data_IF_764369450020
#
_entry.id   IF_764369450020
#
_cell.length_a   1.000
_cell.length_b   1.000
_cell.length_c   1.000
_cell.angle_alpha   90.00
_cell.angle_beta   90.00
_cell.angle_gamma   90.00
#
_symmetry.space_group_name_H-M   'P 1'
#
loop_
_entity.id
_entity.type
_entity.pdbx_description
1 polymer ?
#
# COMPACT_ATOMS: atom_id res chain seq x y z
N UNK A 1 -8.06 -1.39 -10.13
CA UNK A 1 -9.21 -0.91 -9.29
C UNK A 1 -8.97 -1.00 -7.91
N UNK A 2 -8.33 -0.24 -7.14
CA UNK A 2 -8.28 -0.23 -5.84
C UNK A 2 -9.62 -0.12 -5.09
N UNK A 3 -10.94 -0.62 -4.81
CA UNK A 3 -11.89 0.44 -4.00
C UNK A 3 -11.29 1.35 -2.83
N UNK A 4 -11.77 2.36 -2.95
CA UNK A 4 -11.98 3.16 -1.39
C UNK A 4 -10.81 4.07 -1.28
N UNK A 5 -9.85 3.61 -1.76
CA UNK A 5 -8.52 4.56 -1.48
C UNK A 5 -7.82 5.87 -3.13
N UNK A 6 -8.48 6.71 -2.55
CA UNK A 6 -7.77 7.74 -3.60
C UNK A 6 -6.13 8.29 -3.44
N UNK A 7 -5.62 8.32 -4.67
CA UNK A 7 -4.16 8.29 -4.96
C UNK A 7 -3.39 9.57 -4.47
N UNK A 8 -2.45 10.02 -3.38
CA UNK A 8 -2.06 10.77 -2.78
C UNK A 8 -1.00 11.58 -3.33
N UNK A 9 -0.55 12.21 -3.32
CA UNK A 9 0.90 13.27 -3.78
C UNK A 9 1.35 12.63 -4.97
N UNK A 10 2.86 12.31 -5.02
CA UNK A 10 3.39 12.27 -6.69
C UNK A 10 4.28 10.76 -6.25
N UNK A 11 3.57 10.15 -5.43
CA UNK A 11 4.16 8.57 -4.93
C UNK A 11 3.44 7.99 -5.29
N UNK A 12 3.16 6.40 -5.51
CA UNK A 12 2.64 5.20 -5.39
C UNK A 12 1.89 4.91 -4.03
N UNK A 13 0.87 5.98 -3.17
CA UNK A 13 0.68 6.35 -2.08
C UNK A 13 -1.26 6.12 -2.36
N UNK A 14 -1.92 5.78 -1.46
CA UNK A 14 -2.97 6.03 -1.93
C UNK A 14 -3.52 6.04 -0.23
N UNK A 15 -4.90 7.02 0.11
CA UNK A 15 -4.89 7.20 1.50
C UNK A 15 -6.60 7.88 1.14
N UNK A 16 -7.41 7.45 2.58
CA UNK A 16 -8.61 7.66 2.70
C UNK A 16 -8.44 8.19 4.06
N UNK A 17 -9.55 8.90 4.34
CA UNK A 17 -9.50 9.78 5.45
C UNK A 17 -10.87 9.82 5.72
N UNK A 18 -11.29 8.84 7.33
CA UNK A 18 -12.46 8.74 7.86
C UNK A 18 -12.90 9.98 9.00
N UNK A 19 -14.15 10.33 9.22
CA UNK A 19 -14.70 10.89 10.34
C UNK A 19 -15.30 10.38 11.07
N UNK A 20 -15.89 9.45 11.19
CA UNK A 20 -15.64 7.94 12.25
C UNK A 20 -15.00 7.09 11.95
N UNK A 21 -15.07 6.29 13.12
CA UNK A 21 -15.03 4.45 13.03
C UNK A 21 -15.40 3.68 12.25
N UNK A 22 -16.93 4.40 12.54
CA UNK A 22 -18.11 3.47 11.91
C UNK A 22 -17.61 3.28 10.45
N UNK A 23 -16.61 4.06 9.78
CA UNK A 23 -16.92 4.62 8.31
C UNK A 23 -15.58 3.37 7.84
N UNK A 24 -14.92 2.91 8.42
CA UNK A 24 -14.09 1.67 8.14
C UNK A 24 -14.13 0.72 7.77
N UNK A 25 -14.05 -0.26 6.75
CA UNK A 25 -14.46 -1.08 5.75
C UNK A 25 -13.35 -2.14 6.61
N UNK A 26 -13.33 -2.70 7.25
CA UNK A 26 -12.56 -3.71 8.37
C UNK A 26 -12.07 -5.06 7.63
N UNK A 27 -13.29 -5.46 6.22
CA UNK A 27 -12.80 -6.37 5.73
C UNK A 27 -11.96 -6.14 4.65
N UNK A 28 -12.23 -4.95 3.82
CA UNK A 28 -11.13 -4.07 2.97
C UNK A 28 -9.57 -3.65 3.70
N UNK A 29 -9.78 -3.41 4.83
CA UNK A 29 -8.51 -2.96 5.58
C UNK A 29 -7.48 -4.84 5.90
N UNK A 30 -8.70 -5.40 6.07
CA UNK A 30 -7.58 -6.35 6.53
C UNK A 30 -7.11 -7.12 5.52
N UNK A 31 -7.62 -7.30 4.07
CA UNK A 31 -6.85 -7.65 2.71
C UNK A 31 -5.80 -6.47 2.34
N UNK A 32 -6.17 -5.34 3.01
CA UNK A 32 -4.87 -4.41 2.37
C UNK A 32 -3.66 -4.76 3.10
N UNK A 33 -3.88 -4.98 4.00
CA UNK A 33 -2.84 -5.44 5.28
C UNK A 33 -2.17 -6.52 4.87
N UNK A 34 -3.16 -7.68 4.24
CA UNK A 34 -2.66 -8.88 3.97
C UNK A 34 -1.73 -8.92 2.68
N UNK A 35 -2.13 -7.52 1.69
CA UNK A 35 -0.91 -7.60 0.43
C UNK A 35 0.23 -6.94 0.60
N UNK A 36 -0.03 -5.72 2.00
CA UNK A 36 1.37 -5.30 2.49
C UNK A 36 2.27 -5.77 3.00
N UNK A 37 1.80 -7.36 3.65
CA UNK A 37 2.76 -8.44 4.04
C UNK A 37 3.25 -8.95 3.07
N UNK A 38 2.85 -9.31 2.50
CA UNK A 38 3.26 -10.34 1.37
C UNK A 38 4.12 -9.50 -0.05
N UNK A 39 4.03 -7.90 -0.15
CA UNK A 39 4.55 -7.36 -0.81
C UNK A 39 5.24 -6.53 -0.32
N UNK A 40 6.73 -6.72 0.00
CA UNK A 40 7.59 -6.27 0.41
C UNK A 40 8.45 -5.12 -0.83
N UNK A 41 8.68 -4.20 -0.40
CA UNK A 41 9.32 -3.35 -1.64
C UNK A 41 10.75 -2.99 -1.33
N UNK A 42 11.77 -3.38 -1.76
CA UNK A 42 13.44 -2.88 -1.31
C UNK A 42 13.70 -1.63 -1.57
N UNK A 43 13.14 -0.86 -0.37
CA UNK A 43 13.81 0.87 -0.37
C UNK A 43 15.14 0.61 -0.31
N UNK A 44 15.91 -0.39 0.71
CA UNK A 44 17.26 -0.18 0.88
C UNK A 44 18.04 -0.17 0.24
N UNK A 45 17.53 -0.75 -1.33
CA UNK A 45 18.62 -0.58 -2.30
C UNK A 45 17.65 -0.25 -3.93
N UNK A 46 17.08 1.17 -3.46
CA UNK A 46 15.98 1.99 -4.37
C UNK A 46 17.11 2.39 -5.61
N UNK A 47 17.94 2.97 -4.77
CA UNK A 47 18.83 3.86 -5.71
C UNK A 47 19.95 2.63 -6.42
N UNK A 48 20.40 1.67 -6.17
CA UNK A 48 20.93 0.70 -6.82
C UNK A 48 20.31 -0.22 -8.11
N UNK A 49 18.86 -0.39 -7.60
CA UNK A 49 18.17 -0.57 -8.32
C UNK A 49 17.29 -0.10 -9.51
N UNK A 50 17.96 1.24 -9.57
CA UNK A 50 17.59 2.39 -10.39
C UNK A 50 15.78 2.05 -10.37
N UNK A 51 14.99 2.16 -9.19
CA UNK A 51 13.51 1.88 -9.26
C UNK A 51 13.29 0.97 -7.66
N UNK A 52 11.73 1.17 -7.49
CA UNK A 52 11.09 0.13 -6.72
C UNK A 52 11.23 -1.30 -7.41
N UNK A 53 11.98 -2.14 -6.36
CA UNK A 53 12.28 -3.66 -6.45
C UNK A 53 11.15 -4.90 -5.91
N UNK A 54 10.46 -5.46 -6.26
CA UNK A 54 10.27 -6.35 -5.21
C UNK A 54 11.15 -7.16 -4.10
N UNK A 55 10.90 -7.61 -3.00
CA UNK A 55 12.07 -7.86 -2.09
C UNK A 55 11.52 -9.34 -2.01
N UNK A 56 10.20 -9.61 -2.40
CA UNK A 56 9.60 -11.21 -2.34
C UNK A 56 9.30 -11.81 -3.35
N UNK A 57 10.15 -13.00 -3.91
CA UNK A 57 9.40 -13.78 -4.50
C UNK A 57 9.54 -14.88 -3.65
N UNK A 58 8.40 -15.58 -3.37
CA UNK A 58 7.82 -16.65 -2.05
C UNK A 58 7.64 -17.86 -3.49
#
# INVERSE_FOLDING_TARGET
>A
MTVGLAPSGSFEAAEVRFTDADEIDTDGLAGWLSAARQILWDYDHIRTNRGLVKRTDF
#
